data_IF_000954060472
#
_entry.id   IF_000954060472
#
_cell.length_a   1.000
_cell.length_b   1.000
_cell.length_c   1.000
_cell.angle_alpha   90.00
_cell.angle_beta   90.00
_cell.angle_gamma   90.00
#
_symmetry.space_group_name_H-M   'P 1'
#
loop_
_entity.id
_entity.type
_entity.pdbx_description
1 polymer ?
#
# COMPACT_ATOMS: atom_id res chain seq x y z
N UNK A 1 -25.05 -3.16 -13.50
CA UNK A 1 -24.49 -3.99 -12.89
C UNK A 1 -22.95 -4.32 -13.72
N UNK A 2 -21.98 -3.57 -12.38
CA UNK A 2 -20.13 -3.46 -12.59
C UNK A 2 -19.77 -2.91 -11.91
N UNK A 3 -20.29 -2.18 -10.55
CA UNK A 3 -19.61 -1.97 -9.17
C UNK A 3 -19.48 -2.51 -7.93
N UNK A 4 -19.59 -3.60 -8.44
CA UNK A 4 -18.97 -5.05 -7.06
C UNK A 4 -17.78 -5.18 -6.93
N UNK A 5 -16.93 -5.84 -8.19
CA UNK A 5 -15.76 -5.83 -7.84
C UNK A 5 -14.38 -5.05 -7.11
N UNK A 6 -14.73 -4.06 -6.84
CA UNK A 6 -13.83 -3.64 -5.87
C UNK A 6 -14.29 -3.52 -4.71
N UNK A 7 -15.31 -3.77 -4.15
CA UNK A 7 -16.37 -3.59 -2.92
C UNK A 7 -16.23 -5.28 -2.44
N UNK A 8 -15.62 -6.57 -2.92
CA UNK A 8 -15.89 -7.50 -2.66
C UNK A 8 -14.37 -7.49 -2.74
N UNK A 9 -13.44 -6.97 -3.06
CA UNK A 9 -11.50 -7.42 -3.07
C UNK A 9 -11.32 -6.48 -1.35
N UNK A 10 -10.53 -7.01 -0.28
CA UNK A 10 -10.01 -7.18 0.73
C UNK A 10 -8.88 -6.21 0.13
N UNK A 11 -8.98 -4.40 1.07
CA UNK A 11 -7.82 -3.55 0.31
C UNK A 11 -6.36 -3.89 0.15
N UNK A 12 -6.16 -4.47 1.72
CA UNK A 12 -4.68 -5.04 0.97
C UNK A 12 -4.29 -5.98 -0.37
N UNK A 13 -5.48 -6.24 -0.70
CA UNK A 13 -5.09 -7.31 -2.33
C UNK A 13 -4.99 -5.94 -3.41
N UNK A 14 -5.75 -5.13 -3.54
CA UNK A 14 -5.82 -3.91 -3.99
C UNK A 14 -4.46 -3.35 -3.59
N UNK A 15 -3.80 -3.15 -2.75
CA UNK A 15 -2.75 -1.92 -2.00
C UNK A 15 -1.81 -2.68 -2.64
N UNK A 16 -2.19 -4.12 -2.26
CA UNK A 16 -0.60 -5.01 -3.23
C UNK A 16 -0.27 -5.00 -4.19
N UNK A 17 -1.35 -5.08 -5.13
CA UNK A 17 -1.28 -4.78 -6.54
C UNK A 17 -0.62 -3.46 -7.28
N UNK A 18 -1.20 -2.19 -6.87
CA UNK A 18 -0.51 -1.34 -6.86
C UNK A 18 0.87 -1.05 -6.88
N UNK A 19 1.70 -1.68 -5.98
CA UNK A 19 3.27 -1.76 -5.63
C UNK A 19 3.61 -1.82 -7.68
N UNK A 20 2.42 -2.67 -8.41
CA UNK A 20 2.48 -3.52 -9.75
C UNK A 20 3.11 -2.20 -10.67
N UNK A 21 2.48 -1.20 -10.28
CA UNK A 21 2.33 0.12 -11.09
C UNK A 21 2.42 1.39 -10.54
N UNK A 22 3.07 1.31 -9.18
CA UNK A 22 3.64 2.41 -9.01
C UNK A 22 5.48 2.65 -9.11
N UNK A 23 5.74 3.67 -9.00
CA UNK A 23 6.92 4.28 -9.15
C UNK A 23 8.21 3.02 -8.57
N UNK A 24 9.06 3.07 -9.39
CA UNK A 24 10.72 2.23 -9.08
C UNK A 24 11.07 2.70 -7.44
N UNK A 25 11.21 4.00 -6.77
CA UNK A 25 11.64 3.93 -5.77
C UNK A 25 10.61 3.56 -4.87
N UNK A 26 9.05 3.33 -5.21
CA UNK A 26 8.19 2.84 -4.04
C UNK A 26 8.01 1.80 -3.85
N UNK A 27 8.91 0.84 -2.89
CA UNK A 27 9.17 0.02 -2.52
C UNK A 27 8.31 -0.67 -1.48
N UNK A 28 7.30 -2.25 -1.77
CA UNK A 28 6.88 -2.68 -1.38
C UNK A 28 6.97 -3.32 -0.05
N UNK A 29 6.16 -3.75 0.62
CA UNK A 29 6.80 -4.60 2.17
C UNK A 29 7.87 -5.89 2.41
N UNK A 30 7.37 -6.39 1.32
CA UNK A 30 8.37 -7.49 0.62
C UNK A 30 9.75 -7.10 0.36
N UNK A 31 9.44 -5.99 -0.53
CA UNK A 31 11.21 -5.25 -0.72
C UNK A 31 11.86 -4.48 1.11
N UNK A 32 11.29 -3.72 1.27
CA UNK A 32 11.31 -3.11 2.19
C UNK A 32 12.31 -4.09 3.30
N UNK A 33 11.50 -5.19 3.73
CA UNK A 33 11.85 -6.24 4.98
C UNK A 33 12.59 -7.13 4.10
N UNK A 34 13.14 -7.04 3.05
CA UNK A 34 13.61 -8.24 2.21
C UNK A 34 12.99 -9.85 2.93
N UNK A 35 11.98 -9.25 2.63
CA UNK A 35 10.78 -10.57 2.66
C UNK A 35 10.71 -11.73 1.07
N UNK A 36 11.35 -12.95 1.05
CA UNK A 36 10.69 -13.70 0.56
C UNK A 36 9.29 -13.81 -0.26
N UNK A 37 8.78 -14.00 -1.46
CA UNK A 37 7.44 -13.77 -1.88
C UNK A 37 6.68 -15.03 -0.83
N UNK A 38 7.09 -16.35 -0.33
CA UNK A 38 6.55 -16.89 0.64
C UNK A 38 6.01 -16.55 1.91
N UNK A 39 7.26 -15.39 2.75
CA UNK A 39 6.93 -14.96 3.85
C UNK A 39 5.98 -14.21 3.55
N UNK A 40 5.68 -12.82 2.46
CA UNK A 40 5.42 -12.09 2.24
C UNK A 40 3.78 -12.39 2.08
N UNK A 41 3.23 -13.25 1.75
CA UNK A 41 2.08 -14.07 1.06
C UNK A 41 1.65 -14.39 2.46
N UNK A 42 2.12 -15.46 3.37
CA UNK A 42 2.00 -15.92 5.00
C UNK A 42 1.91 -14.80 6.01
N UNK A 43 3.04 -13.54 5.86
CA UNK A 43 2.80 -12.26 6.31
C UNK A 43 1.35 -11.59 5.94
N UNK A 44 0.88 -11.59 4.62
CA UNK A 44 -0.42 -10.83 4.44
C UNK A 44 -1.79 -11.54 4.97
N UNK A 45 -1.26 -13.43 4.64
CA UNK A 45 -2.54 -14.15 5.13
C UNK A 45 -2.67 -14.26 6.74
N UNK A 46 -1.62 -13.50 7.40
CA UNK A 46 -1.62 -13.89 9.29
C UNK A 46 -2.00 -12.40 9.83
N UNK A 47 -1.83 -11.64 9.00
CA UNK A 47 -2.17 -10.22 9.88
C UNK A 47 -3.82 -9.38 9.32
N UNK A 48 -4.47 -9.14 10.32
CA UNK A 48 -5.23 -8.03 10.14
C UNK A 48 -5.39 -6.81 8.99
N UNK A 49 -6.47 -6.08 8.72
CA UNK A 49 -6.34 -5.02 7.42
C UNK A 49 -5.81 -3.97 8.02
N UNK A 50 -5.75 -3.83 9.24
CA UNK A 50 -5.00 -2.72 9.98
C UNK A 50 -3.19 -2.61 10.10
N UNK A 51 -3.00 -3.67 10.47
CA UNK A 51 -1.63 -4.39 10.43
C UNK A 51 -0.72 -4.66 9.03
N UNK A 52 -1.69 -5.05 8.17
CA UNK A 52 -1.47 -4.53 6.76
C UNK A 52 -1.07 -3.27 6.11
N UNK A 53 -2.30 -2.19 6.24
CA UNK A 53 -1.87 -1.00 6.16
C UNK A 53 -0.97 -0.55 6.65
N UNK A 54 -0.72 -0.62 8.51
CA UNK A 54 0.58 0.04 9.14
C UNK A 54 1.93 -0.43 8.11
N UNK A 55 1.73 -1.53 7.65
CA UNK A 55 3.10 -1.74 7.09
C UNK A 55 3.20 -1.21 5.52
N UNK A 56 1.93 -1.23 5.02
CA UNK A 56 2.35 -0.48 3.69
C UNK A 56 1.99 1.02 3.99
N UNK A 57 1.51 1.79 4.76
CA UNK A 57 1.70 3.01 5.16
C UNK A 57 3.50 3.55 5.05
N UNK A 58 4.12 2.49 6.41
CA UNK A 58 5.19 3.03 6.26
C UNK A 58 6.14 3.50 5.44
N UNK A 59 6.00 2.22 4.32
CA UNK A 59 6.76 2.22 2.74
C UNK A 59 6.24 3.47 2.24
N UNK A 60 4.83 4.01 2.13
CA UNK A 60 4.56 5.17 1.56
C UNK A 60 5.27 6.72 2.13
N UNK A 61 5.43 6.79 3.54
CA UNK A 61 5.85 7.37 4.39
C UNK A 61 7.48 7.51 3.98
N UNK A 62 8.08 6.22 3.96
CA UNK A 62 9.79 6.28 3.16
C UNK A 62 9.44 6.97 1.74
N UNK A 63 8.77 6.59 0.76
CA UNK A 63 8.70 7.17 -0.46
C UNK A 63 8.97 8.94 -0.54
N UNK A 64 7.64 9.15 0.52
CA UNK A 64 7.25 10.78 0.51
C UNK A 64 8.73 11.30 1.47
N UNK A 65 9.01 10.81 2.39
CA UNK A 65 10.56 11.47 2.81
C UNK A 65 11.79 11.50 1.46
N UNK A 66 11.63 10.21 0.54
CA UNK A 66 12.61 10.12 -0.51
C UNK A 66 12.32 11.46 -1.30
N UNK A 67 11.07 11.67 -1.45
CA UNK A 67 10.60 12.72 -2.68
C UNK A 67 10.63 13.69 -2.55
N UNK A 68 10.45 14.16 -0.64
CA UNK A 68 11.16 15.36 0.07
C UNK A 68 12.38 15.85 -0.77
N UNK A 69 13.04 14.62 0.17
CA UNK A 69 14.98 14.95 -0.05
C UNK A 69 15.39 15.42 -1.05
N UNK A 70 14.44 15.02 -2.34
CA UNK A 70 15.19 15.01 -3.88
C UNK A 70 14.58 16.48 -4.54
N UNK A 71 13.95 17.29 -3.36
CA UNK A 71 12.91 18.45 -3.58
C UNK A 71 11.97 18.31 -4.50
N UNK A 72 11.52 17.34 -5.37
CA UNK A 72 10.53 16.73 -5.56
C UNK A 72 8.82 17.86 -5.02
N UNK A 73 7.81 18.08 -5.96
CA UNK A 73 6.90 19.30 -5.38
C UNK A 73 5.83 18.11 -5.47
N UNK A 74 5.76 16.50 -6.75
CA UNK A 74 5.26 15.66 -6.64
C UNK A 74 5.01 14.31 -6.48
N UNK A 75 3.99 13.92 -6.26
CA UNK A 75 3.93 12.32 -5.67
C UNK A 75 3.24 11.68 -7.11
N UNK A 76 3.82 10.31 -7.05
CA UNK A 76 3.22 9.65 -8.26
C UNK A 76 1.36 9.43 -7.79
N UNK A 77 0.78 9.40 -8.91
CA UNK A 77 -0.99 8.91 -9.05
C UNK A 77 -0.85 8.06 -8.05
N UNK A 78 -0.38 6.99 -8.38
CA UNK A 78 -0.09 5.87 -7.34
C UNK A 78 -0.01 5.57 -5.80
N UNK A 79 1.05 6.72 -5.48
CA UNK A 79 0.99 6.76 -4.11
C UNK A 79 -0.16 7.60 -3.27
N UNK A 80 -0.53 8.24 -4.13
CA UNK A 80 -2.19 9.25 -3.49
C UNK A 80 -2.96 8.46 -3.44
N UNK A 81 -3.39 7.07 -4.58
CA UNK A 81 -4.54 6.14 -4.79
C UNK A 81 -4.13 5.70 -3.54
N UNK A 82 -3.05 5.14 -3.29
CA UNK A 82 -3.04 3.99 -2.05
C UNK A 82 -3.09 4.38 -0.83
N UNK A 83 -2.62 5.83 -0.32
CA UNK A 83 -3.09 6.78 0.71
C UNK A 83 -4.23 6.74 0.94
N UNK A 84 -5.43 7.25 -0.08
CA UNK A 84 -6.48 7.47 -0.04
C UNK A 84 -7.27 6.48 0.44
N UNK A 85 -6.77 4.97 -0.36
CA UNK A 85 -7.33 3.57 -0.09
C UNK A 85 -7.57 3.02 1.29
N UNK A 86 -6.25 2.96 1.56
CA UNK A 86 -5.37 2.30 3.02
C UNK A 86 -6.42 3.34 3.70
N UNK A 87 -6.14 4.97 4.17
CA UNK A 87 -6.66 5.48 4.88
C UNK A 87 -8.36 5.37 5.19
N UNK A 88 -9.20 5.29 3.84
CA UNK A 88 -10.50 5.11 3.85
C UNK A 88 -10.93 3.58 4.91
N UNK A 89 -9.82 2.68 4.63
CA UNK A 89 -9.77 1.43 5.25
C UNK A 89 -9.84 1.19 6.85
N UNK A 90 -9.45 2.49 7.66
CA UNK A 90 -9.27 2.28 8.77
C UNK A 90 -10.47 3.22 9.56
N UNK A 91 -11.14 3.83 8.67
CA UNK A 91 -12.00 4.81 8.82
C UNK A 91 -13.46 4.44 8.85
N UNK A 92 -14.06 3.89 8.89
CA UNK A 92 -15.85 3.83 9.15
C UNK A 92 -15.99 2.95 10.89
N UNK A 93 -15.37 3.21 11.63
CA UNK A 93 -16.14 3.65 12.87
C UNK A 93 -16.39 4.90 13.18
N UNK A 94 -17.96 4.99 13.27
CA UNK A 94 -18.66 6.62 13.76
C UNK A 94 -18.28 6.86 14.97
#
# INVERSE_FOLDING_TARGET
>A
MGDSLLQDLPPSVILHHLYSRGPEDLQSPLQRNKLTPVQYSLWMDSQGEDQIWKGIKSTLDDYAAKVRARGDKEFSPVYSLMLKLGSSSTGNES
#
